data_IF_670512572740
#
_entry.id   IF_670512572740
#
_cell.length_a   1.000
_cell.length_b   1.000
_cell.length_c   1.000
_cell.angle_alpha   90.00
_cell.angle_beta   90.00
_cell.angle_gamma   90.00
#
_symmetry.space_group_name_H-M   'P 1'
#
loop_
_entity.id
_entity.type
_entity.pdbx_description
1 polymer ?
#
# COMPACT_ATOMS: atom_id res chain seq x y z
N UNK A 1 -5.59 3.04 -29.75
CA UNK A 1 -4.51 3.60 -28.31
C UNK A 1 -5.86 3.79 -27.09
N UNK A 2 -5.46 3.14 -26.12
CA UNK A 2 -6.34 2.75 -25.06
C UNK A 2 -6.18 4.47 -24.14
N UNK A 3 -5.30 5.22 -24.35
CA UNK A 3 -5.55 6.42 -23.54
C UNK A 3 -4.60 5.81 -22.16
N UNK A 4 -3.92 4.56 -22.43
CA UNK A 4 -3.18 4.72 -20.58
C UNK A 4 -1.78 5.39 -20.95
N UNK A 5 -1.42 5.87 -19.89
CA UNK A 5 -0.02 6.57 -19.55
C UNK A 5 1.02 5.89 -18.89
N UNK A 6 2.13 5.32 -19.21
CA UNK A 6 2.74 4.47 -18.16
C UNK A 6 4.36 5.02 -17.82
N UNK A 7 4.68 5.27 -16.67
CA UNK A 7 5.97 5.72 -16.27
C UNK A 7 6.96 4.87 -16.34
N UNK A 8 8.36 4.62 -17.15
CA UNK A 8 8.97 3.74 -16.68
C UNK A 8 10.47 4.47 -16.12
N UNK A 9 11.17 3.79 -15.33
CA UNK A 9 12.26 4.75 -14.77
C UNK A 9 14.16 4.16 -15.24
N UNK A 10 14.04 3.88 -16.43
CA UNK A 10 15.25 3.34 -16.85
C UNK A 10 15.28 1.61 -17.22
N UNK A 11 14.19 1.59 -17.23
CA UNK A 11 13.77 -0.42 -17.78
C UNK A 11 12.60 -0.63 -18.13
N UNK A 12 12.27 -1.63 -18.77
CA UNK A 12 11.01 -1.84 -19.44
C UNK A 12 9.68 -2.15 -18.27
N UNK A 13 9.91 -2.46 -16.99
CA UNK A 13 9.04 -2.26 -16.07
C UNK A 13 8.37 -1.08 -15.65
N UNK A 14 7.50 -1.34 -15.96
CA UNK A 14 6.13 -0.56 -15.92
C UNK A 14 5.75 -0.35 -13.80
N UNK A 15 6.47 1.05 -13.60
CA UNK A 15 6.46 1.88 -12.23
C UNK A 15 5.39 1.92 -12.05
N UNK A 16 4.44 2.92 -12.99
CA UNK A 16 3.21 3.74 -12.78
C UNK A 16 2.63 3.59 -13.85
N UNK A 17 0.82 3.47 -14.04
CA UNK A 17 0.06 3.47 -15.21
C UNK A 17 -1.31 4.43 -14.54
N UNK A 18 -1.69 5.13 -15.87
CA UNK A 18 -2.60 5.50 -15.38
C UNK A 18 -3.78 6.32 -16.76
N UNK A 19 -4.84 5.83 -16.46
CA UNK A 19 -5.85 6.19 -17.34
C UNK A 19 -6.05 7.48 -17.71
N UNK A 20 -6.06 8.08 -19.26
CA UNK A 20 -6.07 9.09 -19.51
C UNK A 20 -7.59 10.41 -19.32
N UNK A 21 -8.82 9.39 -20.01
CA UNK A 21 -10.05 9.42 -19.66
C UNK A 21 -10.57 9.04 -17.87
N UNK A 22 -10.11 8.23 -16.93
CA UNK A 22 -10.02 8.24 -15.64
C UNK A 22 -9.00 8.32 -15.08
N UNK A 23 -8.32 9.61 -14.35
CA UNK A 23 -7.01 9.07 -14.21
C UNK A 23 -6.96 9.24 -12.52
N UNK A 24 -8.53 8.96 -12.13
CA UNK A 24 -8.31 8.79 -10.56
C UNK A 24 -8.58 7.47 -10.51
N UNK A 25 -8.43 6.28 -11.80
CA UNK A 25 -8.74 5.01 -11.42
C UNK A 25 -7.48 4.22 -11.03
N UNK A 26 -7.41 3.10 -10.48
CA UNK A 26 -6.43 2.94 -10.20
C UNK A 26 -6.02 1.53 -11.36
N UNK A 27 -4.89 1.69 -11.75
CA UNK A 27 -5.02 1.11 -13.27
C UNK A 27 -4.14 -0.46 -13.12
N UNK A 28 -3.23 -0.47 -12.38
CA UNK A 28 -2.61 -1.45 -12.06
C UNK A 28 -2.88 -2.39 -11.11
N UNK A 29 -3.10 -3.72 -11.36
CA UNK A 29 -3.37 -4.56 -10.13
C UNK A 29 -3.03 -4.26 -8.54
N UNK A 30 -1.50 -4.30 -8.60
CA UNK A 30 -1.06 -4.06 -7.27
C UNK A 30 -1.41 -3.10 -6.35
N UNK A 31 -2.04 -1.89 -7.04
CA UNK A 31 -2.31 -0.60 -6.14
C UNK A 31 -3.83 -0.64 -5.93
N UNK A 32 -4.52 -1.63 -6.65
CA UNK A 32 -5.77 -1.97 -6.08
C UNK A 32 -5.51 -2.93 -5.15
N UNK A 33 -4.66 -4.12 -5.10
CA UNK A 33 -4.60 -5.03 -4.33
C UNK A 33 -4.82 -3.94 -2.92
N UNK A 34 -3.34 -3.39 -2.96
CA UNK A 34 -2.92 -2.52 -1.47
C UNK A 34 -3.88 -1.81 -1.14
N UNK A 35 -5.16 -1.60 -2.17
CA UNK A 35 -6.40 -0.68 -1.21
C UNK A 35 -7.49 -1.91 -0.47
N UNK A 36 -6.91 -3.05 -0.16
CA UNK A 36 -7.18 -3.93 0.75
C UNK A 36 -7.44 -3.67 2.10
N UNK A 37 -6.29 -2.96 2.17
CA UNK A 37 -6.37 -2.39 3.86
C UNK A 37 -7.42 -2.01 4.21
N UNK A 38 -8.42 -1.38 3.49
CA UNK A 38 -9.81 -1.23 3.85
C UNK A 38 -10.42 -1.74 4.58
N UNK A 39 -9.97 -3.26 4.62
CA UNK A 39 -10.59 -4.30 5.35
C UNK A 39 -10.23 -4.28 6.59
N UNK A 40 -9.37 -3.56 7.17
CA UNK A 40 -8.45 -3.74 8.33
C UNK A 40 -8.72 -2.47 9.02
N UNK A 41 -8.42 -1.36 7.89
CA UNK A 41 -8.24 0.36 8.08
C UNK A 41 -9.30 0.99 7.25
N UNK A 42 -10.83 1.49 7.73
CA UNK A 42 -11.64 1.48 6.92
C UNK A 42 -12.06 3.06 6.67
N UNK A 43 -11.12 3.96 7.75
CA UNK A 43 -11.43 5.55 7.90
C UNK A 43 -10.26 5.58 8.06
N UNK A 44 -8.94 6.20 7.41
CA UNK A 44 -7.76 6.56 8.17
C UNK A 44 -7.55 7.97 7.89
N UNK A 45 -7.49 9.08 9.05
CA UNK A 45 -6.75 10.38 9.09
C UNK A 45 -5.42 10.30 8.57
N UNK A 46 -4.57 9.66 8.69
CA UNK A 46 -3.38 9.68 8.32
C UNK A 46 -2.71 8.60 6.96
N UNK A 47 -2.38 8.96 6.16
CA UNK A 47 -1.82 7.87 5.24
C UNK A 47 -0.17 8.63 4.73
N UNK A 48 0.44 7.52 5.31
CA UNK A 48 2.11 7.99 4.57
C UNK A 48 2.54 6.36 3.45
N UNK A 49 2.89 7.56 2.73
CA UNK A 49 3.28 6.93 1.30
C UNK A 49 4.87 6.84 1.22
N UNK A 50 5.53 5.14 0.91
CA UNK A 50 7.31 5.43 0.93
C UNK A 50 7.32 4.93 -0.78
N UNK A 51 7.62 6.18 -1.54
CA UNK A 51 7.45 6.11 -2.91
C UNK A 51 6.43 6.56 -3.45
N UNK A 52 6.35 7.36 -4.56
CA UNK A 52 5.64 7.84 -5.31
C UNK A 52 4.48 7.15 -6.41
N UNK A 53 5.95 7.63 -7.53
CA UNK A 53 5.85 6.88 -8.72
C UNK A 53 5.14 7.67 -9.68
N UNK A 54 3.75 7.49 -10.39
CA UNK A 54 2.82 8.50 -10.76
C UNK A 54 2.04 9.05 -9.80
N UNK A 55 1.71 8.92 -8.41
CA UNK A 55 0.99 9.52 -7.81
C UNK A 55 -0.10 8.46 -7.40
N UNK A 56 -0.46 7.50 -8.25
CA UNK A 56 -1.61 7.20 -8.17
C UNK A 56 -2.10 6.38 -7.22
N UNK A 57 -1.89 5.99 -5.31
CA UNK A 57 -2.15 5.75 -4.35
C UNK A 57 -2.63 6.85 -4.01
N UNK A 58 -1.68 8.12 -3.92
CA UNK A 58 -1.73 9.13 -3.44
C UNK A 58 -2.82 9.88 -4.51
N UNK A 59 -3.39 10.35 -5.59
CA UNK A 59 -4.30 11.01 -5.84
C UNK A 59 -5.94 10.21 -5.76
N UNK A 60 -5.62 8.19 -5.62
CA UNK A 60 -6.64 7.70 -5.04
C UNK A 60 -7.36 8.20 -3.94
N UNK A 61 -6.35 8.40 -2.43
CA UNK A 61 -7.01 8.43 -1.84
C UNK A 61 -7.35 10.24 -1.67
N UNK A 62 -6.46 11.13 -2.21
CA UNK A 62 -6.67 12.52 -2.15
C UNK A 62 -8.15 12.71 -2.83
N UNK A 63 -9.16 11.82 -3.92
CA UNK A 63 -10.30 12.27 -4.52
C UNK A 63 -11.22 11.21 -3.40
N UNK A 64 -10.82 10.23 -2.87
CA UNK A 64 -11.88 9.49 -2.36
C UNK A 64 -12.23 9.28 -0.64
N UNK A 65 -11.01 9.80 -0.14
CA UNK A 65 -10.82 10.13 1.08
C UNK A 65 -10.95 11.03 1.99
N UNK A 66 -11.62 12.33 1.50
CA UNK A 66 -11.71 14.01 1.93
C UNK A 66 -11.51 14.63 3.29
N UNK A 67 -11.31 13.46 4.07
CA UNK A 67 -11.15 13.57 5.34
C UNK A 67 -8.93 13.27 5.52
N UNK A 68 -8.99 12.28 4.57
CA UNK A 68 -7.35 11.99 5.41
C UNK A 68 -6.66 12.75 4.76
N UNK A 69 -5.83 12.92 5.82
CA UNK A 69 -4.39 13.51 5.07
C UNK A 69 -3.06 12.68 4.56
N UNK A 70 -2.26 13.34 3.62
CA UNK A 70 -1.68 12.02 3.33
C UNK A 70 -0.54 12.92 2.83
N UNK A 71 0.73 12.03 3.14
CA UNK A 71 2.09 12.35 2.95
C UNK A 71 2.78 11.55 2.27
N UNK A 72 2.84 11.42 0.93
CA UNK A 72 3.92 10.85 0.18
C UNK A 72 5.68 11.37 -0.07
N UNK A 73 6.64 10.04 0.44
CA UNK A 73 7.72 10.57 0.89
C UNK A 73 8.44 9.96 -0.63
N UNK A 74 9.49 10.44 -1.68
CA UNK A 74 9.87 10.24 -2.44
C UNK A 74 11.38 10.87 -2.48
N UNK A 75 12.19 10.08 -2.71
CA UNK A 75 13.71 10.15 -3.11
C UNK A 75 14.33 11.31 -3.98
N UNK A 76 13.36 10.60 -5.30
CA UNK A 76 13.88 11.76 -6.89
C UNK A 76 13.19 12.40 -7.59
N UNK A 77 13.79 13.84 -6.75
CA UNK A 77 12.65 14.82 -7.66
C UNK A 77 12.37 14.71 -9.17
N UNK A 78 12.97 13.93 -9.84
CA UNK A 78 12.28 14.03 -11.15
C UNK A 78 11.36 13.48 -11.50
N UNK A 79 10.42 12.11 -10.23
CA UNK A 79 9.48 11.21 -9.82
C UNK A 79 8.24 12.69 -9.72
N UNK A 80 8.83 12.95 -8.48
CA UNK A 80 7.83 14.46 -8.29
C UNK A 80 7.38 15.22 -9.08
N UNK A 81 8.21 15.30 -9.86
CA UNK A 81 8.39 16.47 -11.23
C UNK A 81 7.47 15.86 -12.59
N UNK A 82 7.49 14.53 -12.75
CA UNK A 82 6.64 13.75 -13.51
C UNK A 82 5.44 13.58 -12.97
N UNK A 83 5.33 13.12 -12.03
CA UNK A 83 3.79 12.83 -11.04
C UNK A 83 2.91 14.10 -11.16
N UNK A 84 3.68 15.00 -11.15
CA UNK A 84 2.46 16.34 -11.02
C UNK A 84 2.20 17.06 -12.66
N UNK A 85 3.05 16.73 -13.37
CA UNK A 85 3.21 17.55 -14.93
C UNK A 85 2.56 16.56 -15.74
N UNK A 86 2.21 15.19 -15.60
CA UNK A 86 2.20 14.09 -16.86
C UNK A 86 1.08 12.92 -15.93
N UNK A 87 1.26 12.54 -14.54
CA UNK A 87 -0.10 12.06 -14.16
C UNK A 87 -0.98 12.58 -13.37
N UNK A 88 -1.36 13.82 -13.18
CA UNK A 88 -2.19 14.66 -12.32
C UNK A 88 -2.11 14.63 -11.00
N UNK A 89 -1.15 14.18 -10.59
CA UNK A 89 -0.95 14.30 -9.28
C UNK A 89 -1.48 16.00 -8.45
N UNK A 90 -2.18 16.52 -7.73
CA UNK A 90 -2.29 17.73 -6.89
C UNK A 90 -1.60 18.73 -6.40
N UNK A 91 -1.19 19.55 -6.46
CA UNK A 91 -0.40 20.74 -5.79
C UNK A 91 -0.42 20.41 -4.61
N UNK A 92 0.72 20.65 -3.83
CA UNK A 92 0.46 20.06 -2.40
C UNK A 92 -0.63 21.66 -0.82
N UNK A 93 -1.48 20.49 -0.60
CA UNK A 93 -2.20 21.92 0.12
C UNK A 93 -2.71 20.97 1.50
N UNK A 94 -3.80 21.55 2.64
CA UNK A 94 -4.06 21.29 3.49
C UNK A 94 -3.89 19.21 4.09
N UNK A 95 -4.30 18.27 2.65
CA UNK A 95 -4.74 17.61 2.83
C UNK A 95 -2.95 16.35 2.30
N UNK A 96 -2.91 16.84 1.24
CA UNK A 96 -1.04 16.55 0.36
C UNK A 96 -0.02 17.12 0.46
N UNK A 97 0.61 16.18 1.04
CA UNK A 97 2.47 17.14 1.25
C UNK A 97 3.16 15.42 0.24
N UNK A 98 3.88 16.36 -0.66
CA UNK A 98 4.97 15.49 -1.14
C UNK A 98 6.42 16.15 -0.58
N UNK A 99 7.00 14.91 -0.32
CA UNK A 99 8.25 15.45 0.77
C UNK A 99 9.12 15.28 -0.25
N UNK A 100 10.35 16.04 -0.89
CA UNK A 100 11.37 15.13 -1.22
C UNK A 100 12.61 14.66 -0.23
N UNK A 101 12.69 13.44 0.34
CA UNK A 101 13.22 13.06 0.94
C UNK A 101 13.72 11.00 0.91
N UNK A 102 14.32 10.81 1.76
CA UNK A 102 14.40 9.72 1.98
C UNK A 102 13.82 9.08 3.04
N UNK A 103 13.19 8.07 2.71
CA UNK A 103 11.98 7.02 3.28
C UNK A 103 13.00 7.04 4.55
N UNK A 104 14.18 6.67 4.63
CA UNK A 104 15.17 5.72 5.51
C UNK A 104 15.25 6.86 6.89
N UNK A 105 15.11 8.12 6.56
CA UNK A 105 15.46 8.99 6.93
C UNK A 105 14.04 10.03 7.84
N UNK A 106 12.89 9.57 6.93
CA UNK A 106 11.47 10.32 6.96
C UNK A 106 10.87 9.59 8.26
N UNK A 107 10.63 7.98 7.70
CA UNK A 107 9.87 6.98 8.86
C UNK A 107 10.27 7.25 10.52
N UNK A 108 11.31 7.18 10.46
CA UNK A 108 11.80 6.93 12.26
C UNK A 108 11.77 8.23 12.84
N UNK A 109 11.77 8.93 11.96
CA UNK A 109 11.49 10.70 12.63
C UNK A 109 10.09 11.07 12.80
N UNK A 110 9.04 10.34 12.82
CA UNK A 110 7.68 10.50 12.30
C UNK A 110 6.83 9.56 13.22
N UNK A 111 6.76 8.95 14.33
CA UNK A 111 6.73 7.93 15.12
C UNK A 111 5.02 8.24 15.52
N UNK A 112 3.90 7.58 15.47
CA UNK A 112 2.59 7.63 15.59
C UNK A 112 2.14 8.89 14.61
N UNK A 113 2.58 8.64 13.74
CA UNK A 113 2.01 9.71 12.56
C UNK A 113 0.91 9.31 11.36
N UNK A 114 0.57 8.12 11.57
CA UNK A 114 0.04 7.58 10.68
C UNK A 114 -1.06 6.39 10.73
N UNK A 115 -2.14 6.08 9.93
CA UNK A 115 -3.20 5.08 10.66
C UNK A 115 -2.58 4.00 9.07
N UNK A 116 -2.29 4.88 8.27
CA UNK A 116 -2.01 3.32 6.79
C UNK A 116 -0.68 3.96 6.40
N UNK A 117 0.31 2.62 6.36
CA UNK A 117 1.34 3.77 5.68
C UNK A 117 1.51 2.29 4.59
N UNK A 118 2.24 2.81 3.08
CA UNK A 118 2.09 2.16 2.50
C UNK A 118 3.87 1.86 1.94
N UNK A 119 4.40 0.88 1.93
CA UNK A 119 5.19 0.81 1.52
C UNK A 119 5.51 0.20 -0.33
N UNK A 120 5.72 1.19 -0.98
CA UNK A 120 5.78 1.06 -2.83
C UNK A 120 6.99 1.47 -3.39
N UNK A 121 8.48 1.34 -3.06
CA UNK A 121 9.34 1.95 -3.26
C UNK A 121 10.48 0.85 -4.04
N UNK A 122 11.10 1.26 -5.14
CA UNK A 122 11.28 0.03 -5.93
C UNK A 122 12.65 0.82 -6.12
N UNK A 123 13.73 0.20 -6.28
CA UNK A 123 14.79 0.49 -7.96
C UNK A 123 15.21 -0.52 -8.15
N UNK A 124 15.35 -0.39 -9.58
CA UNK A 124 15.38 -1.15 -10.92
C UNK A 124 14.53 -2.36 -10.36
N UNK A 125 13.84 -2.34 -10.45
CA UNK A 125 12.41 -3.32 -9.99
C UNK A 125 12.42 -4.12 -8.79
N UNK A 126 13.73 -3.67 -8.38
CA UNK A 126 13.81 -4.96 -7.03
C UNK A 126 13.10 -3.58 -5.43
N UNK A 127 13.12 -4.59 -4.70
CA UNK A 127 12.44 -3.39 -3.48
C UNK A 127 14.06 -3.14 -2.66
N UNK A 128 14.05 -1.87 -2.34
CA UNK A 128 15.24 -0.94 -2.12
C UNK A 128 15.69 -1.71 -0.57
N UNK A 129 16.94 -2.52 -0.95
CA UNK A 129 17.35 -2.92 0.34
C UNK A 129 17.20 -2.25 2.06
N UNK A 130 17.73 -1.06 1.22
CA UNK A 130 18.00 -0.03 2.62
C UNK A 130 16.51 0.03 3.48
N UNK A 131 15.34 -0.15 2.43
CA UNK A 131 14.06 0.40 2.98
C UNK A 131 13.20 -1.27 3.69
N UNK A 132 14.45 -2.70 3.42
CA UNK A 132 13.94 -3.70 3.82
C UNK A 132 14.68 -4.62 5.02
N UNK A 133 15.47 -3.30 5.87
CA UNK A 133 16.11 -3.51 6.87
C UNK A 133 14.93 -3.87 8.13
N UNK A 134 15.54 -4.82 9.32
CA UNK A 134 14.88 -5.05 10.46
C UNK A 134 14.48 -3.62 10.91
N UNK A 135 15.17 -2.58 11.59
CA UNK A 135 15.21 -1.64 12.07
C UNK A 135 14.11 -0.74 10.85
N UNK A 136 14.06 -0.44 9.75
CA UNK A 136 13.41 0.06 9.36
C UNK A 136 11.91 -0.48 9.43
N UNK A 137 12.08 -1.65 9.53
CA UNK A 137 10.39 -2.05 9.76
C UNK A 137 9.89 -1.57 11.30
N UNK A 138 10.57 -1.76 12.17
CA UNK A 138 10.74 -1.54 13.90
C UNK A 138 10.12 -0.16 13.61
N UNK A 139 11.02 0.76 12.31
CA UNK A 139 10.51 2.04 12.52
C UNK A 139 8.99 2.52 11.62
N UNK A 140 8.60 2.08 10.78
CA UNK A 140 7.30 1.64 10.09
C UNK A 140 6.01 1.12 11.31
N UNK A 141 6.37 0.36 12.01
CA UNK A 141 6.07 -0.32 13.34
C UNK A 141 5.71 0.91 14.04
N UNK A 142 6.37 1.60 14.34
CA UNK A 142 6.92 3.14 15.38
C UNK A 142 5.68 3.96 14.69
N UNK A 143 6.02 4.23 13.50
CA UNK A 143 4.81 5.15 12.56
C UNK A 143 3.74 4.93 12.93
N UNK A 144 3.18 4.00 12.68
CA UNK A 144 1.70 3.53 12.91
C UNK A 144 0.98 4.06 14.70
N UNK A 145 -0.09 4.58 14.31
CA UNK A 145 -0.87 4.56 15.39
C UNK A 145 -1.38 3.11 15.94
N UNK A 146 -1.91 2.72 16.87
CA UNK A 146 -2.78 1.67 17.65
C UNK A 146 -3.52 1.52 16.27
N UNK A 147 -3.93 0.05 15.86
CA UNK A 147 -4.89 -0.19 14.88
C UNK A 147 -4.73 0.23 13.27
N UNK A 148 -3.05 0.59 13.53
CA UNK A 148 -3.09 0.91 11.96
C UNK A 148 -2.66 -0.33 11.22
N UNK A 149 -2.25 0.01 9.95
CA UNK A 149 -1.86 -1.08 8.90
C UNK A 149 -0.92 -0.54 7.74
N UNK A 150 0.14 -1.51 8.03
CA UNK A 150 1.22 -1.45 7.39
C UNK A 150 1.08 -2.12 6.13
N UNK A 151 1.74 -1.67 4.69
CA UNK A 151 0.72 -2.45 3.60
C UNK A 151 2.36 -2.27 2.67
N UNK A 152 2.74 -3.60 2.13
CA UNK A 152 4.05 -3.45 1.23
C UNK A 152 3.88 -4.55 -0.20
N UNK A 153 4.26 -3.48 -1.18
CA UNK A 153 4.32 -4.05 -2.19
C UNK A 153 5.52 -4.70 -2.72
N UNK A 154 5.36 -6.07 -3.18
CA UNK A 154 6.36 -6.66 -3.50
C UNK A 154 6.22 -7.41 -4.93
N UNK A 155 7.69 -7.38 -6.01
CA UNK A 155 7.20 -8.37 -6.99
C UNK A 155 7.14 -9.64 -6.58
N UNK A 156 6.82 -10.82 -7.28
CA UNK A 156 6.37 -11.75 -7.36
C UNK A 156 7.18 -12.73 -7.15
N UNK A 157 8.52 -12.67 -7.94
CA UNK A 157 9.54 -13.31 -7.65
C UNK A 157 10.58 -12.69 -7.18
N UNK A 158 10.37 -11.65 -6.21
CA UNK A 158 11.32 -10.95 -4.82
C UNK A 158 12.43 -12.56 -3.81
N UNK A 159 13.61 -12.38 -4.44
CA UNK A 159 14.13 -13.41 -3.83
C UNK A 159 14.31 -13.14 -2.42
N UNK A 160 14.01 -12.22 -1.87
CA UNK A 160 14.42 -11.97 -0.55
C UNK A 160 13.48 -12.73 0.18
N UNK A 161 11.94 -12.52 -0.21
CA UNK A 161 10.69 -12.05 0.01
C UNK A 161 10.20 -12.57 1.24
N UNK A 162 10.59 -14.21 1.76
CA UNK A 162 10.72 -15.20 2.96
C UNK A 162 11.19 -13.96 4.14
N UNK A 163 12.36 -13.50 3.83
CA UNK A 163 12.93 -12.99 4.56
C UNK A 163 12.29 -11.61 5.60
N UNK A 164 11.53 -10.84 4.27
CA UNK A 164 11.50 -9.41 4.41
C UNK A 164 10.15 -9.97 5.01
N UNK A 165 9.18 -10.65 4.53
CA UNK A 165 8.39 -11.33 5.80
C UNK A 165 8.33 -11.49 7.45
N UNK A 166 9.49 -12.36 7.06
CA UNK A 166 9.94 -12.74 8.76
C UNK A 166 10.36 -11.50 9.84
N UNK A 167 10.90 -10.21 8.82
CA UNK A 167 11.43 -9.58 9.49
C UNK A 167 9.81 -8.34 9.75
N UNK A 168 9.03 -8.35 8.71
CA UNK A 168 7.44 -7.92 9.44
C UNK A 168 6.77 -8.44 10.00
N UNK A 169 6.86 -9.94 10.31
CA UNK A 169 6.12 -10.65 11.52
C UNK A 169 6.89 -10.14 12.65
N UNK A 170 8.54 -10.31 12.88
CA UNK A 170 8.88 -9.77 14.15
C UNK A 170 8.16 -8.32 14.95
N UNK A 171 7.64 -7.65 13.24
CA UNK A 171 7.73 -6.01 14.44
C UNK A 171 6.33 -6.02 14.71
N UNK A 172 5.24 -6.91 14.25
CA UNK A 172 3.85 -7.13 13.86
C UNK A 172 3.43 -7.98 14.91
N UNK A 173 4.48 -8.71 15.85
CA UNK A 173 4.00 -10.00 16.54
C UNK A 173 3.03 -11.50 15.81
N UNK A 174 3.94 -11.49 14.47
CA UNK A 174 2.99 -12.61 13.39
C UNK A 174 1.83 -11.55 12.85
N UNK A 175 1.12 -10.92 13.25
CA UNK A 175 0.29 -10.30 12.47
C UNK A 175 0.25 -9.69 11.06
N UNK A 176 0.49 -10.53 10.36
CA UNK A 176 0.86 -10.70 8.93
C UNK A 176 -0.09 -11.22 7.78
N UNK A 177 -0.48 -10.88 6.81
CA UNK A 177 -1.20 -10.93 5.54
C UNK A 177 -0.58 -10.78 4.17
N UNK A 178 -0.90 -11.93 3.48
CA UNK A 178 -0.56 -11.90 2.20
C UNK A 178 -1.44 -12.36 1.34
N UNK A 179 -1.27 -11.35 0.16
CA UNK A 179 -2.34 -11.26 -0.67
C UNK A 179 -1.58 -10.66 -2.00
N UNK A 180 -1.67 -11.64 -2.72
CA UNK A 180 -1.66 -11.96 -4.14
C UNK A 180 -2.36 -11.07 -5.31
N UNK A 181 -1.54 -10.50 -6.40
CA UNK A 181 -2.25 -9.78 -7.02
C UNK A 181 -3.14 -10.34 -8.11
N UNK A 182 -4.07 -10.07 -8.70
CA UNK A 182 -5.11 -10.58 -9.51
C UNK A 182 -4.19 -11.31 -11.51
N UNK A 183 -3.33 -10.70 -11.12
CA UNK A 183 -2.33 -10.64 -12.23
C UNK A 183 -1.15 -11.88 -12.22
N UNK A 184 -1.03 -12.77 -10.79
CA UNK A 184 -0.23 -13.02 -10.16
C UNK A 184 1.44 -12.26 -10.55
N UNK A 185 1.67 -10.70 -10.31
CA UNK A 185 2.74 -10.28 -10.60
C UNK A 185 3.44 -10.01 -9.85
N UNK A 186 2.57 -9.08 -8.37
CA UNK A 186 3.33 -8.97 -7.33
C UNK A 186 2.51 -9.56 -6.18
N UNK A 187 2.75 -9.37 -4.70
CA UNK A 187 2.46 -9.67 -3.88
C UNK A 187 2.33 -8.54 -2.71
N UNK A 188 1.04 -8.61 -2.01
CA UNK A 188 0.94 -7.31 -0.81
C UNK A 188 0.95 -7.87 0.07
N UNK A 189 2.12 -7.84 1.15
CA UNK A 189 2.11 -7.91 2.60
C UNK A 189 1.36 -6.87 3.67
N UNK A 190 0.08 -7.34 3.75
CA UNK A 190 -0.21 -6.36 5.08
C UNK A 190 0.11 -6.94 6.65
N UNK A 191 0.50 -5.59 7.48
CA UNK A 191 1.02 -6.24 8.59
C UNK A 191 0.01 -5.11 9.66
N UNK A 192 -0.39 -5.72 10.76
CA UNK A 192 -1.55 -5.18 11.76
C UNK A 192 -1.42 -4.84 13.02
N UNK A 193 -1.15 -3.54 12.91
CA UNK A 193 -0.98 -3.04 14.61
C UNK A 193 -2.30 -2.65 15.45
N UNK A 194 -2.79 -4.21 15.47
CA UNK A 194 -3.66 -4.33 16.69
C UNK A 194 -3.77 -5.39 17.65
N UNK A 195 -4.09 -5.75 18.62
CA UNK A 195 -4.11 -5.94 19.82
C UNK A 195 -5.12 -7.55 18.99
N UNK A 196 -5.43 -7.91 18.04
CA UNK A 196 -6.60 -9.05 17.07
C UNK A 196 -5.75 -10.06 16.80
N UNK A 197 -6.00 -11.36 16.90
CA UNK A 197 -5.55 -12.10 16.02
C UNK A 197 -6.76 -12.96 15.11
N UNK A 198 -7.46 -12.55 14.95
CA UNK A 198 -8.66 -13.04 13.90
C UNK A 198 -9.78 -11.86 13.74
N UNK A 199 -10.22 -12.09 12.73
CA UNK A 199 -11.15 -11.25 11.69
C UNK A 199 -12.21 -12.27 11.60
N UNK A 200 -13.41 -11.71 11.77
CA UNK A 200 -14.73 -11.96 11.45
C UNK A 200 -14.99 -12.37 10.08
N UNK A 201 -14.96 -13.22 9.66
CA UNK A 201 -15.05 -13.25 7.46
C UNK A 201 -17.07 -12.89 7.42
N UNK A 202 -17.66 -13.01 7.86
CA UNK A 202 -18.71 -12.50 7.20
C UNK A 202 -19.16 -10.71 7.59
N UNK A 203 -18.40 -10.22 8.46
CA UNK A 203 -18.08 -8.96 8.54
C UNK A 203 -16.71 -8.32 7.49
N UNK A 204 -16.02 -9.17 6.99
CA UNK A 204 -15.31 -8.72 6.00
C UNK A 204 -15.94 -9.11 4.63
N UNK A 205 -17.15 -9.90 4.18
CA UNK A 205 -17.58 -10.01 3.19
C UNK A 205 -18.50 -9.08 2.99
N UNK A 206 -19.16 -8.43 4.02
CA UNK A 206 -19.98 -7.53 3.99
C UNK A 206 -19.38 -5.68 3.68
N UNK A 207 -17.99 -6.02 4.68
CA UNK A 207 -17.28 -4.82 4.16
C UNK A 207 -16.75 -4.83 2.66
N UNK A 208 -16.02 -5.86 2.03
CA UNK A 208 -15.58 -6.24 1.01
C UNK A 208 -17.26 -5.55 -0.32
N UNK A 209 -17.80 -5.85 0.09
CA UNK A 209 -19.29 -5.82 -0.89
C UNK A 209 -19.26 -4.16 -0.71
N UNK A 210 -19.63 -3.30 0.37
CA UNK A 210 -19.82 -2.08 0.46
C UNK A 210 -18.75 -1.23 -0.18
N UNK A 211 -17.54 -1.50 -0.13
CA UNK A 211 -16.47 -1.44 -0.63
C UNK A 211 -16.21 -1.17 -1.67
N UNK A 212 -16.49 -2.32 -2.61
CA UNK A 212 -16.79 -2.74 -4.00
C UNK A 212 -17.25 -1.53 -4.81
N UNK A 213 -18.78 -1.19 -3.76
CA UNK A 213 -20.04 -0.94 -4.48
C UNK A 213 -19.19 0.59 -4.32
N UNK A 214 -18.68 1.15 -3.38
CA UNK A 214 -18.57 2.65 -3.17
C UNK A 214 -16.83 3.07 -3.59
N UNK A 215 -16.43 1.79 -4.12
CA UNK A 215 -15.24 2.84 -4.66
C UNK A 215 -14.77 2.15 -6.19
N UNK A 216 -15.27 1.40 -6.69
CA UNK A 216 -15.18 0.10 -7.70
C UNK A 216 -13.79 -0.96 -7.77
N UNK A 217 -13.67 -0.87 -6.53
CA UNK A 217 -12.46 -1.84 -6.27
C UNK A 217 -12.53 -3.67 -6.16
N UNK A 218 -11.89 -4.65 -6.79
CA UNK A 218 -12.51 -5.57 -6.49
C UNK A 218 -11.92 -6.46 -5.28
N UNK A 219 -12.73 -5.67 -4.38
CA UNK A 219 -12.63 -6.14 -2.82
C UNK A 219 -13.67 -7.39 -2.58
N UNK A 220 -14.37 -8.04 -3.15
CA UNK A 220 -14.78 -9.34 -2.97
C UNK A 220 -13.32 -10.31 -3.80
N UNK A 221 -12.71 -10.24 -4.98
CA UNK A 221 -11.81 -11.01 -5.64
C UNK A 221 -10.87 -11.23 -4.12
N UNK A 222 -10.44 -9.71 -3.92
CA UNK A 222 -9.40 -9.38 -3.03
C UNK A 222 -9.75 -10.40 -1.31
N UNK A 223 -10.60 -10.21 -1.05
CA UNK A 223 -11.38 -11.29 0.34
C UNK A 223 -10.77 -12.47 -0.28
N UNK A 224 -11.36 -12.87 -1.26
CA UNK A 224 -11.32 -14.49 -1.75
C UNK A 224 -9.79 -15.08 -2.05
N UNK A 225 -9.32 -14.25 -2.74
CA UNK A 225 -7.28 -14.38 -2.32
C UNK A 225 -6.77 -14.45 -1.13
N UNK A 226 -6.91 -13.15 -0.08
CA UNK A 226 -6.66 -13.26 1.35
C UNK A 226 -7.17 -14.65 2.21
N UNK A 227 -8.35 -15.20 1.70
CA UNK A 227 -8.74 -16.34 2.54
C UNK A 227 -8.09 -17.27 2.03
N UNK A 228 -7.70 -17.29 0.80
CA UNK A 228 -7.05 -18.56 -0.18
C UNK A 228 -5.26 -18.61 0.40
N UNK A 229 -4.82 -17.47 0.55
CA UNK A 229 -3.44 -17.71 0.69
C UNK A 229 -3.04 -17.08 1.85
N UNK A 230 -4.13 -16.96 3.05
CA UNK A 230 -3.69 -16.87 4.71
C UNK A 230 -4.52 -18.01 5.49
N UNK A 231 -4.07 -18.30 7.00
CA UNK A 231 -5.11 -19.66 7.72
C UNK A 231 -6.10 -18.62 7.80
N UNK A 232 -6.88 -19.66 7.55
CA UNK A 232 -8.76 -19.05 7.79
C UNK A 232 -9.17 -20.62 8.54
N UNK A 233 -10.33 -20.22 9.13
CA UNK A 233 -11.49 -21.55 9.29
C UNK A 233 -12.84 -20.65 8.54
N UNK A 234 -14.22 -21.36 9.02
CA UNK A 234 -15.40 -21.22 8.13
C UNK A 234 -15.50 -19.99 8.88
N UNK A 235 -15.22 -19.22 10.19
CA UNK A 235 -15.73 -17.91 11.04
C UNK A 235 -14.76 -16.98 10.76
N UNK A 236 -13.17 -17.38 11.00
CA UNK A 236 -12.52 -15.97 10.97
C UNK A 236 -11.32 -16.56 9.72
N UNK A 237 -10.68 -14.97 9.78
CA UNK A 237 -9.61 -15.36 8.96
C UNK A 237 -8.25 -14.84 10.15
N UNK A 238 -7.43 -15.31 10.09
CA UNK A 238 -6.37 -15.67 11.06
C UNK A 238 -5.55 -14.61 10.98
N UNK A 239 -4.88 -14.26 11.69
CA UNK A 239 -3.71 -12.59 11.49
C UNK A 239 -2.55 -12.78 12.65
N UNK A 240 -2.73 -13.53 13.38
CA UNK A 240 -1.70 -14.06 13.97
C UNK A 240 -1.82 -15.55 14.19
N UNK A 241 -0.38 -15.78 14.02
CA UNK A 241 0.02 -17.72 13.73
C UNK A 241 0.91 -17.74 15.16
#
# INVERSE_FOLDING_TARGET
MDGVRSLHLGGDAIQSSMRIADPDRLELSYTRAMMAFLLFQSAPHDALLVGLGGGSIARFLYRHFERTRITAVEINPKVIAVARQYFGLPADDDRLSVVETDGAHFVPAHPESTDVLFHDAFEDGDAVSALCTQDFFDACGAALRPNGVFAMNFMADEPQFNSYCDRISKTFDNRILILPTSDRVNRIVFAIKAPISRLLIDTLKRDATNLEKKYGLPMNASLKDLLRFNPHTVAYLTIAV
#
